data_IF_201432127380
#
_entry.id   IF_201432127380
#
_cell.length_a   1.000
_cell.length_b   1.000
_cell.length_c   1.000
_cell.angle_alpha   90.00
_cell.angle_beta   90.00
_cell.angle_gamma   90.00
#
_symmetry.space_group_name_H-M   'P 1'
#
loop_
_entity.id
_entity.type
_entity.pdbx_description
1 polymer ?
#
# COMPACT_ATOMS: atom_id res chain seq x y z
N UNK A 1 -3.92 -2.19 3.85
CA UNK A 1 -4.08 -2.11 2.38
C UNK A 1 -5.36 -2.88 1.85
N UNK A 2 -5.42 -3.45 1.92
CA UNK A 2 -6.99 -4.38 1.28
C UNK A 2 -8.10 -3.68 2.27
N UNK A 3 -8.12 -3.16 3.40
CA UNK A 3 -9.02 -2.02 3.48
C UNK A 3 -9.30 -0.71 3.07
N UNK A 4 -8.22 -0.07 2.43
CA UNK A 4 -8.11 1.52 1.89
C UNK A 4 -8.91 1.33 0.27
N UNK A 5 -9.28 0.43 -0.32
CA UNK A 5 -9.56 0.58 -1.70
C UNK A 5 -10.99 1.10 -1.86
N UNK A 6 -11.95 0.04 -0.79
CA UNK A 6 -13.32 0.24 -0.86
C UNK A 6 -13.95 1.91 0.06
N UNK A 7 -12.82 2.05 1.25
CA UNK A 7 -12.84 3.28 2.13
C UNK A 7 -13.07 4.68 0.96
N UNK A 8 -12.20 4.44 0.15
CA UNK A 8 -11.86 5.53 -1.24
C UNK A 8 -13.04 5.43 -2.18
N UNK A 9 -13.29 4.24 -2.34
CA UNK A 9 -14.49 4.06 -3.46
C UNK A 9 -16.14 4.94 -2.89
N UNK A 10 -16.15 4.70 -1.63
CA UNK A 10 -17.64 5.31 -1.23
C UNK A 10 -17.46 6.49 -0.90
N UNK A 11 -15.79 6.56 -0.32
CA UNK A 11 -15.71 8.22 -0.42
C UNK A 11 -16.21 8.83 -1.96
N UNK A 12 -15.48 8.46 -2.38
CA UNK A 12 -15.49 9.04 -4.07
C UNK A 12 -17.25 9.29 -4.68
N UNK A 13 -18.27 8.45 -4.17
CA UNK A 13 -19.59 8.19 -4.54
C UNK A 13 -20.13 9.34 -3.58
N UNK A 14 -20.01 9.22 -2.19
CA UNK A 14 -20.81 9.45 -1.53
C UNK A 14 -20.53 11.02 -0.78
N UNK A 15 -19.10 11.33 -0.92
CA UNK A 15 -18.66 12.80 -0.28
C UNK A 15 -18.83 13.42 -1.49
N UNK A 16 -18.05 12.99 -2.52
CA UNK A 16 -18.05 13.64 -4.01
C UNK A 16 -18.99 13.72 -5.34
N UNK A 17 -19.57 12.36 -5.75
CA UNK A 17 -20.81 12.55 -6.62
C UNK A 17 -21.92 12.63 -6.60
N UNK A 18 -22.26 12.15 -5.25
CA UNK A 18 -23.84 12.71 -4.68
C UNK A 18 -24.07 14.33 -4.67
N UNK A 19 -22.98 15.05 -4.25
CA UNK A 19 -23.10 16.22 -4.13
C UNK A 19 -22.73 16.89 -5.26
N UNK A 20 -21.91 16.91 -6.45
CA UNK A 20 -21.52 17.09 -7.90
C UNK A 20 -22.74 16.93 -8.81
N UNK A 21 -23.82 15.73 -8.16
CA UNK A 21 -25.19 15.64 -9.17
C UNK A 21 -26.34 16.79 -9.07
N UNK A 22 -26.54 16.62 -7.32
CA UNK A 22 -27.23 17.43 -6.62
C UNK A 22 -26.82 18.55 -7.16
N UNK A 23 -25.69 19.53 -7.09
CA UNK A 23 -25.57 20.99 -7.34
C UNK A 23 -25.50 20.82 -9.16
N UNK A 24 -25.22 20.02 -10.12
CA UNK A 24 -25.77 20.23 -11.32
C UNK A 24 -26.99 20.26 -11.50
N UNK A 25 -27.97 19.53 -10.82
CA UNK A 25 -29.51 19.36 -10.72
C UNK A 25 -29.79 20.54 -10.43
N UNK A 26 -29.63 21.15 -9.38
CA UNK A 26 -29.72 22.30 -8.63
C UNK A 26 -29.72 24.03 -9.33
N UNK A 27 -28.22 23.65 -10.15
CA UNK A 27 -27.90 24.76 -11.27
C UNK A 27 -28.75 25.10 -11.85
N UNK A 28 -30.00 24.08 -12.71
CA UNK A 28 -30.76 23.99 -14.03
C UNK A 28 -30.53 24.71 -15.16
N UNK A 29 -29.21 24.59 -14.99
CA UNK A 29 -28.27 25.19 -16.38
C UNK A 29 -28.28 23.90 -17.24
N UNK A 30 -28.52 22.49 -17.24
CA UNK A 30 -28.63 21.49 -18.08
C UNK A 30 -29.87 20.64 -18.16
N UNK A 31 -30.85 21.11 -17.32
CA UNK A 31 -31.76 20.15 -17.59
C UNK A 31 -31.19 18.91 -17.32
N UNK A 32 -32.44 18.15 -18.50
CA UNK A 32 -32.18 16.74 -18.46
C UNK A 32 -30.35 15.97 -18.48
N UNK A 33 -29.30 16.66 -19.02
CA UNK A 33 -28.18 16.39 -18.80
C UNK A 33 -27.39 16.96 -17.79
N UNK A 34 -27.98 17.20 -16.34
CA UNK A 34 -27.30 17.60 -15.53
C UNK A 34 -26.39 16.45 -14.98
N UNK A 35 -26.34 15.50 -15.52
CA UNK A 35 -24.90 14.16 -15.31
C UNK A 35 -24.12 14.53 -16.05
N UNK A 36 -24.27 15.59 -17.32
CA UNK A 36 -22.71 15.72 -18.08
C UNK A 36 -21.67 16.88 -17.38
N UNK A 37 -21.62 17.64 -16.94
CA UNK A 37 -20.61 18.17 -16.37
C UNK A 37 -19.90 17.34 -14.77
N UNK A 38 -20.89 16.70 -14.40
CA UNK A 38 -20.00 15.72 -13.16
C UNK A 38 -19.31 14.54 -14.05
N UNK A 39 -19.77 13.64 -15.12
CA UNK A 39 -19.39 12.76 -15.56
C UNK A 39 -18.19 13.50 -17.17
N UNK A 40 -18.26 14.49 -17.34
CA UNK A 40 -17.02 15.66 -18.02
C UNK A 40 -15.77 15.49 -16.82
N UNK A 41 -16.03 16.12 -15.73
CA UNK A 41 -15.15 15.91 -14.47
C UNK A 41 -14.59 15.01 -13.98
N UNK A 42 -15.35 14.00 -14.24
CA UNK A 42 -15.09 12.50 -13.43
C UNK A 42 -14.15 11.91 -14.61
N UNK A 43 -14.46 12.35 -16.14
CA UNK A 43 -13.84 11.41 -17.02
C UNK A 43 -12.53 12.32 -17.48
N UNK A 44 -12.12 13.48 -17.10
CA UNK A 44 -10.81 14.01 -17.10
C UNK A 44 -9.91 13.52 -15.73
N UNK A 45 -10.27 13.53 -14.83
CA UNK A 45 -9.77 12.89 -13.40
C UNK A 45 -8.89 12.08 -13.33
N UNK A 46 -9.54 10.86 -14.20
CA UNK A 46 -9.69 9.32 -14.43
C UNK A 46 -8.82 9.48 -16.05
N UNK A 47 -8.52 10.62 -16.48
CA UNK A 47 -7.80 10.48 -17.64
C UNK A 47 -5.98 11.37 -17.19
N UNK A 48 -6.57 12.36 -16.26
CA UNK A 48 -5.29 13.29 -15.48
C UNK A 48 -4.68 12.18 -14.54
N UNK A 49 -4.75 11.16 -14.19
CA UNK A 49 -4.01 10.38 -13.51
C UNK A 49 -3.79 9.00 -14.38
N UNK A 50 -4.53 8.64 -15.32
CA UNK A 50 -3.60 8.06 -16.59
C UNK A 50 -2.56 8.48 -17.35
N UNK A 51 -2.87 9.46 -17.12
CA UNK A 51 -1.42 10.84 -17.89
C UNK A 51 -0.30 10.84 -17.24
N UNK A 52 -1.11 11.00 -15.83
CA UNK A 52 0.52 11.10 -15.04
C UNK A 52 1.42 9.72 -14.79
N UNK A 53 0.35 8.67 -15.13
CA UNK A 53 1.49 7.21 -15.02
C UNK A 53 2.16 6.78 -15.94
N UNK A 54 1.87 7.51 -17.04
CA UNK A 54 2.31 7.61 -18.27
C UNK A 54 3.42 8.02 -18.54
N UNK A 55 3.63 9.42 -17.68
CA UNK A 55 5.15 10.26 -17.68
C UNK A 55 5.37 9.44 -16.80
N UNK A 56 5.35 8.67 -15.62
CA UNK A 56 6.25 8.50 -14.88
C UNK A 56 7.36 7.47 -15.27
N UNK A 57 6.91 6.63 -16.36
CA UNK A 57 8.44 5.97 -17.17
C UNK A 57 9.13 6.73 -17.94
N UNK A 58 8.10 7.47 -18.61
CA UNK A 58 9.31 8.36 -19.53
C UNK A 58 10.08 9.82 -19.23
N UNK A 59 9.72 9.63 -17.46
CA UNK A 59 11.09 10.77 -16.93
C UNK A 59 11.78 9.46 -16.18
N UNK A 60 11.66 8.33 -16.22
CA UNK A 60 12.81 7.33 -16.75
C UNK A 60 12.71 6.80 -14.75
N UNK A 61 11.71 6.55 -14.32
CA UNK A 61 10.98 6.28 -13.65
C UNK A 61 10.70 4.68 -13.12
N UNK A 62 10.85 4.08 -13.77
CA UNK A 62 11.19 2.49 -14.04
C UNK A 62 11.48 1.43 -13.05
N UNK A 63 10.56 1.19 -12.02
CA UNK A 63 10.84 0.11 -10.66
C UNK A 63 9.41 -0.79 -10.77
N UNK A 64 9.21 -1.77 -9.79
CA UNK A 64 8.34 -2.42 -10.07
C UNK A 64 7.22 -1.50 -9.17
N UNK A 65 5.67 -1.89 -9.54
CA UNK A 65 4.68 -1.76 -9.01
C UNK A 65 4.77 -1.34 -7.05
N UNK A 66 4.48 -0.35 -6.63
CA UNK A 66 4.92 0.23 -4.87
C UNK A 66 4.39 -1.02 -4.09
N UNK A 67 3.69 -1.98 -3.73
CA UNK A 67 3.46 -2.77 -2.62
C UNK A 67 4.16 -4.34 -3.29
N UNK A 68 4.35 -4.62 -4.27
CA UNK A 68 5.70 -5.58 -4.94
C UNK A 68 7.08 -5.46 -4.23
N UNK A 69 7.31 -4.05 -4.21
CA UNK A 69 8.09 -3.75 -3.97
C UNK A 69 8.27 -3.56 -2.09
N UNK A 70 7.08 -3.08 -1.56
CA UNK A 70 7.64 -3.84 0.35
C UNK A 70 7.44 -4.79 0.87
N UNK A 71 6.71 -5.49 -0.55
CA UNK A 71 6.74 -7.23 -0.26
C UNK A 71 8.00 -8.10 -0.05
N UNK A 72 8.72 -7.35 -1.43
CA UNK A 72 9.65 -8.08 -1.90
C UNK A 72 11.54 -7.70 -0.69
N UNK A 73 10.83 -6.61 0.11
CA UNK A 73 11.75 -6.03 0.99
C UNK A 73 11.63 -7.18 2.65
N UNK A 74 10.09 -6.73 2.72
CA UNK A 74 9.82 -7.76 3.77
C UNK A 74 10.22 -9.31 3.83
N UNK A 75 9.95 -9.78 2.49
CA UNK A 75 10.79 -11.13 2.27
C UNK A 75 12.02 -11.49 2.39
N UNK A 76 13.28 -10.10 2.47
CA UNK A 76 14.58 -10.16 2.47
C UNK A 76 14.74 -10.05 3.40
N UNK A 77 14.17 -8.76 4.15
CA UNK A 77 14.29 -8.71 5.63
C UNK A 77 14.25 -10.45 6.23
N UNK A 78 13.22 -10.66 6.29
CA UNK A 78 12.94 -12.01 7.19
C UNK A 78 14.00 -13.47 6.57
N UNK A 79 14.50 -13.35 5.64
CA UNK A 79 15.47 -14.29 4.74
C UNK A 79 16.74 -14.36 5.20
N UNK A 80 17.31 -12.63 5.58
CA UNK A 80 18.64 -12.32 6.25
C UNK A 80 18.32 -12.59 7.61
N UNK A 81 17.21 -12.69 8.42
CA UNK A 81 17.00 -12.88 9.86
C UNK A 81 16.85 -14.06 10.42
N UNK A 82 17.05 -15.32 9.36
CA UNK A 82 17.05 -16.61 8.81
C UNK A 82 18.29 -17.54 9.04
N UNK A 83 18.90 -16.59 7.97
CA UNK A 83 20.45 -16.65 7.54
C UNK A 83 21.47 -16.12 8.98
N UNK A 84 20.91 -15.13 10.08
CA UNK A 84 21.94 -14.97 10.80
C UNK A 84 21.42 -15.07 11.91
N UNK A 85 20.78 -16.30 12.36
CA UNK A 85 20.50 -16.67 13.88
C UNK A 85 21.54 -17.74 14.17
N UNK A 86 22.44 -17.95 14.99
CA UNK A 86 23.19 -18.81 15.46
C UNK A 86 22.48 -20.17 15.64
N UNK A 87 22.74 -20.95 15.38
CA UNK A 87 22.49 -22.42 15.76
C UNK A 87 22.39 -22.74 16.71
N UNK A 88 21.22 -23.08 18.00
CA UNK A 88 21.59 -24.06 19.01
C UNK A 88 20.20 -24.65 19.75
N UNK A 89 20.45 -25.79 19.72
CA UNK A 89 20.28 -27.38 19.91
C UNK A 89 18.93 -27.18 20.36
N UNK A 90 18.01 -28.26 20.15
CA UNK A 90 17.63 -29.39 21.11
C UNK A 90 16.19 -29.16 21.76
N UNK A 91 14.98 -29.21 21.36
CA UNK A 91 14.45 -30.16 22.15
C UNK A 91 12.75 -30.78 21.59
N UNK A 92 12.80 -31.42 20.77
CA UNK A 92 11.74 -31.97 20.01
C UNK A 92 10.54 -32.93 21.35
N UNK A 93 9.93 -32.27 22.09
CA UNK A 93 9.06 -32.63 22.85
C UNK A 93 7.83 -33.25 22.08
N UNK A 94 7.68 -34.51 20.92
CA UNK A 94 6.85 -34.94 20.80
C UNK A 94 5.37 -35.76 21.41
N UNK A 95 4.09 -34.86 21.56
CA UNK A 95 3.25 -35.69 22.73
C UNK A 95 2.69 -36.97 22.00
N UNK A 96 3.35 -38.09 22.45
CA UNK A 96 2.49 -39.49 21.80
C UNK A 96 0.98 -39.98 22.32
N UNK A 97 0.06 -39.61 21.59
CA UNK A 97 -1.50 -40.06 21.92
C UNK A 97 -1.00 -41.43 21.39
N UNK A 98 -1.92 -42.32 22.67
CA UNK A 98 -1.62 -43.99 23.12
C UNK A 98 -2.51 -44.27 21.57
N UNK A 99 -1.86 -45.66 21.36
CA UNK A 99 -2.89 -46.86 20.96
C UNK A 99 -2.11 -48.21 21.85
N UNK A 100 -3.01 -48.79 22.24
CA UNK A 100 -2.92 -50.38 22.70
C UNK A 100 -2.69 -51.08 21.60
N UNK A 101 -2.03 -52.18 21.90
CA UNK A 101 -2.04 -53.74 21.00
C UNK A 101 -1.08 -54.54 21.13
N UNK A 102 -0.79 -55.46 22.05
CA UNK A 102 -0.52 -56.78 22.40
C UNK A 102 0.45 -57.47 21.51
N UNK A 103 1.51 -58.12 22.53
CA UNK A 103 2.23 -59.14 23.29
C UNK A 103 3.18 -59.82 21.48
N UNK A 104 3.76 -60.72 22.08
CA UNK A 104 5.31 -60.57 22.50
C UNK A 104 6.34 -61.51 21.75
N UNK A 105 7.38 -61.19 22.14
CA UNK A 105 8.47 -62.34 22.18
C UNK A 105 10.01 -62.24 22.00
N UNK A 106 11.02 -62.56 23.39
CA UNK A 106 12.16 -63.29 22.80
C UNK A 106 13.17 -62.42 22.97
N UNK A 107 14.00 -62.32 24.30
CA UNK A 107 15.23 -62.89 24.69
C UNK A 107 16.44 -62.13 23.93
N UNK A 108 17.78 -61.85 24.85
CA UNK A 108 18.83 -62.08 24.76
C UNK A 108 20.27 -61.24 24.43
N UNK A 109 20.70 -60.55 25.49
CA UNK A 109 22.32 -60.45 25.48
C UNK A 109 23.33 -59.68 24.61
N UNK A 110 24.61 -58.67 25.50
CA UNK A 110 25.44 -58.49 24.70
C UNK A 110 25.95 -57.29 25.02
N UNK A 111 26.77 -56.78 25.97
CA UNK A 111 27.91 -55.77 25.89
C UNK A 111 28.76 -54.60 25.35
N UNK A 112 29.23 -53.57 25.46
CA UNK A 112 29.75 -52.57 24.13
C UNK A 112 31.14 -52.52 23.83
N UNK A 113 31.39 -51.93 22.78
CA UNK A 113 32.26 -52.43 22.23
C UNK A 113 32.61 -51.36 21.82
N UNK A 114 33.68 -50.57 22.56
CA UNK A 114 34.70 -49.54 22.06
C UNK A 114 35.40 -49.81 20.66
N UNK A 115 35.30 -48.50 19.37
CA UNK A 115 36.31 -48.92 18.30
C UNK A 115 37.44 -47.32 18.16
N UNK A 116 38.21 -47.33 18.98
CA UNK A 116 39.29 -47.08 18.47
C UNK A 116 39.84 -46.16 17.00
N UNK A 117 40.64 -44.73 17.30
CA UNK A 117 41.21 -44.17 16.09
C UNK A 117 42.28 -44.86 15.37
N UNK A 118 42.36 -44.52 14.05
CA UNK A 118 43.00 -45.35 13.14
C UNK A 118 44.00 -44.19 12.36
N UNK A 119 44.84 -43.97 11.88
CA UNK A 119 45.46 -43.09 10.64
C UNK A 119 45.62 -43.33 9.77
N UNK A 120 45.00 -42.47 8.64
CA UNK A 120 45.31 -42.83 7.40
C UNK A 120 46.61 -42.04 6.36
N UNK A 121 47.25 -42.20 5.79
CA UNK A 121 48.00 -41.46 5.02
C UNK A 121 48.06 -39.95 3.86
N UNK A 122 48.75 -39.34 3.57
CA UNK A 122 48.28 -38.42 3.17
C UNK A 122 48.73 -38.15 1.22
N UNK A 123 47.33 -37.70 1.20
CA UNK A 123 47.20 -37.67 -0.80
C UNK A 123 47.82 -36.26 -1.02
N UNK A 124 48.41 -36.06 -2.24
CA UNK A 124 49.54 -35.25 -3.14
C UNK A 124 48.64 -33.67 -3.39
N UNK A 125 49.59 -32.87 -3.36
CA UNK A 125 48.89 -31.14 -3.68
C UNK A 125 48.64 -30.65 -4.70
N UNK A 126 47.33 -30.42 -4.62
CA UNK A 126 47.13 -29.93 -5.80
C UNK A 126 47.72 -28.81 -6.16
N UNK A 127 47.44 -27.58 -7.48
CA UNK A 127 48.21 -26.76 -7.67
C UNK A 127 47.56 -25.50 -7.53
N UNK A 128 48.12 -24.92 -7.40
CA UNK A 128 47.89 -23.37 -6.19
C UNK A 128 46.34 -22.83 -7.01
N UNK A 129 45.88 -22.42 -6.35
CA UNK A 129 44.72 -21.32 -6.48
C UNK A 129 44.84 -20.27 -7.19
N UNK A 130 44.12 -20.32 -8.11
CA UNK A 130 43.61 -19.12 -8.87
C UNK A 130 43.03 -17.80 -7.65
N UNK A 131 43.25 -16.51 -7.69
CA UNK A 131 42.37 -15.18 -6.74
C UNK A 131 41.16 -15.42 -8.28
N UNK A 132 40.37 -15.76 -7.20
CA UNK A 132 39.56 -14.93 -7.34
C UNK A 132 39.29 -13.42 -7.54
N UNK A 133 38.89 -13.06 -9.15
CA UNK A 133 38.80 -11.76 -8.53
C UNK A 133 37.25 -11.24 -7.75
N UNK A 134 37.67 -10.05 -6.56
CA UNK A 134 37.10 -9.89 -6.07
C UNK A 134 36.11 -9.01 -6.25
N UNK A 135 35.38 -8.69 -7.51
CA UNK A 135 34.96 -7.94 -7.97
C UNK A 135 32.86 -8.14 -7.52
N UNK A 136 32.35 -6.98 -7.28
CA UNK A 136 30.99 -7.57 -6.64
C UNK A 136 30.71 -6.04 -5.52
N UNK A 137 31.41 -5.93 -4.73
CA UNK A 137 31.51 -4.85 -3.96
C UNK A 137 30.24 -3.44 -3.58
N UNK A 138 30.08 -3.49 -5.28
CA UNK A 138 29.10 -2.03 -5.74
C UNK A 138 28.14 -1.85 -6.23
N UNK A 139 27.65 -2.84 -6.31
CA UNK A 139 26.35 -2.98 -7.48
C UNK A 139 24.89 -3.25 -6.51
N UNK A 140 25.53 -3.52 -5.44
CA UNK A 140 23.60 -3.65 -4.59
C UNK A 140 22.95 -2.97 -4.24
N UNK A 141 23.75 -1.62 -3.98
CA UNK A 141 23.41 -0.28 -2.84
C UNK A 141 22.75 0.79 -4.26
N UNK A 142 22.71 0.88 -5.53
CA UNK A 142 21.99 1.56 -5.70
C UNK A 142 20.70 0.99 -6.41
N UNK A 143 20.48 -0.06 -6.74
CA UNK A 143 19.36 -0.86 -6.91
C UNK A 143 17.91 -0.64 -5.89
N UNK A 144 18.54 -0.73 -4.55
CA UNK A 144 17.75 -0.61 -3.02
C UNK A 144 17.58 0.65 -3.36
N UNK A 145 17.90 1.87 -3.15
CA UNK A 145 17.80 2.96 -2.84
C UNK A 145 16.84 3.40 -4.40
N UNK A 146 17.23 3.26 -5.75
CA UNK A 146 16.37 3.59 -6.23
C UNK A 146 15.17 3.07 -5.94
N UNK A 147 14.55 1.72 -5.94
CA UNK A 147 13.35 1.14 -5.57
C UNK A 147 12.65 1.90 -4.07
N UNK A 148 13.06 2.20 -3.53
CA UNK A 148 12.56 2.99 -1.66
C UNK A 148 11.91 4.31 -2.52
N UNK A 149 13.25 5.28 -3.74
CA UNK A 149 13.02 6.34 -3.78
C UNK A 149 11.67 6.23 -4.77
N UNK A 150 11.62 5.22 -5.99
CA UNK A 150 10.72 5.39 -6.17
C UNK A 150 9.16 5.25 -5.76
N UNK A 151 9.35 4.38 -4.83
CA UNK A 151 8.05 3.63 -3.95
C UNK A 151 7.50 5.35 -2.96
N UNK A 152 8.52 5.68 -2.86
CA UNK A 152 8.26 7.13 -2.08
C UNK A 152 7.94 8.61 -2.71
N UNK A 153 8.37 8.46 -4.59
CA UNK A 153 7.72 9.42 -5.29
C UNK A 153 6.10 8.55 -5.57
N UNK A 154 6.02 7.41 -5.76
CA UNK A 154 4.59 7.02 -6.35
C UNK A 154 3.51 7.22 -5.05
N UNK A 155 4.14 6.94 -3.90
CA UNK A 155 3.00 7.30 -2.76
C UNK A 155 2.76 9.05 -2.68
N UNK A 156 3.82 9.58 -2.52
CA UNK A 156 3.50 11.04 -2.91
C UNK A 156 2.44 11.55 -4.29
N UNK A 157 2.83 11.13 -5.24
CA UNK A 157 1.82 11.20 -6.08
C UNK A 157 0.46 11.26 -6.07
N UNK A 158 0.42 9.39 -5.21
CA UNK A 158 -0.96 9.27 -5.13
C UNK A 158 -1.79 9.97 -4.27
N UNK A 159 -1.45 10.60 -2.95
CA UNK A 159 -1.78 11.80 -2.26
C UNK A 159 -2.10 12.72 -3.18
N UNK A 160 -1.85 13.06 -3.52
CA UNK A 160 -2.51 14.24 -4.25
C UNK A 160 -3.75 14.59 -4.67
N UNK A 161 -4.26 13.52 -5.38
CA UNK A 161 -6.05 13.29 -5.87
C UNK A 161 -6.66 13.21 -4.33
N UNK A 162 -6.04 12.50 -3.15
CA UNK A 162 -6.46 12.61 -2.31
C UNK A 162 -7.12 13.89 -1.31
N UNK A 163 -5.34 14.33 -1.50
CA UNK A 163 -5.53 16.06 -1.15
C UNK A 163 -6.64 17.00 -1.59
N UNK A 164 -6.47 16.99 -2.77
CA UNK A 164 -7.89 17.55 -3.56
C UNK A 164 -9.05 17.16 -3.14
N UNK A 165 -8.98 16.21 -3.14
CA UNK A 165 -10.94 15.91 -2.72
C UNK A 165 -11.24 16.13 -1.48
N UNK A 166 -9.88 16.10 -0.21
CA UNK A 166 -10.22 16.68 0.83
C UNK A 166 -10.65 18.30 1.08
N UNK A 167 -9.85 19.36 0.07
CA UNK A 167 -10.32 20.53 -0.68
C UNK A 167 -11.02 20.66 -1.39
N UNK A 168 -11.89 20.10 -2.13
CA UNK A 168 -13.07 20.52 -2.75
C UNK A 168 -13.90 20.57 -1.88
N UNK A 169 -13.90 18.91 -1.26
CA UNK A 169 -15.17 18.58 -0.14
C UNK A 169 -14.88 20.10 0.64
N UNK A 170 -13.79 20.41 1.29
CA UNK A 170 -14.40 21.78 2.29
C UNK A 170 -14.52 22.93 1.42
N UNK A 171 -14.22 23.34 0.10
CA UNK A 171 -14.62 24.45 -0.84
C UNK A 171 -15.84 24.57 -1.21
N UNK A 172 -16.44 23.36 -0.76
CA UNK A 172 -17.91 22.93 -1.93
C UNK A 172 -19.22 23.08 -0.78
N UNK A 173 -18.42 23.16 0.91
CA UNK A 173 -19.34 23.71 1.65
C UNK A 173 -20.67 24.53 1.99
N UNK A 174 -21.65 24.02 2.07
CA UNK A 174 -23.23 24.89 1.74
C UNK A 174 -23.28 25.74 0.35
N UNK A 175 -22.94 24.63 -0.97
CA UNK A 175 -23.42 25.11 -2.38
C UNK A 175 -24.12 23.95 -2.93
N UNK A 176 -24.43 22.91 -2.09
CA UNK A 176 -25.57 22.11 -2.21
C UNK A 176 -26.24 21.31 -0.76
N UNK A 177 -27.42 21.10 -0.86
CA UNK A 177 -27.88 20.23 0.26
C UNK A 177 -27.05 19.08 1.35
N UNK A 178 -26.53 18.53 0.59
CA UNK A 178 -25.30 17.37 0.83
C UNK A 178 -23.66 17.50 0.94
N UNK A 179 -23.45 18.88 0.47
CA UNK A 179 -22.11 19.50 0.60
C UNK A 179 -21.84 20.26 1.97
N UNK A 180 -21.94 19.64 3.24
CA UNK A 180 -22.31 20.06 4.65
C UNK A 180 -20.89 19.97 5.44
N UNK A 181 -20.79 20.60 6.27
CA UNK A 181 -19.16 20.43 6.73
C UNK A 181 -19.16 18.89 7.56
N UNK A 182 -20.03 18.28 8.15
CA UNK A 182 -20.21 17.08 8.40
C UNK A 182 -19.31 16.00 7.28
N UNK A 183 -20.14 16.35 6.14
CA UNK A 183 -19.60 15.34 4.79
C UNK A 183 -18.04 15.26 4.21
N UNK A 184 -17.77 16.64 4.47
CA UNK A 184 -16.22 17.53 4.25
C UNK A 184 -15.22 16.52 5.31
N UNK A 185 -15.91 16.86 6.77
CA UNK A 185 -15.24 16.34 7.60
C UNK A 185 -15.26 14.72 7.82
N UNK A 186 -15.90 14.02 7.37
CA UNK A 186 -16.16 12.42 7.47
C UNK A 186 -14.96 12.06 5.98
N UNK A 187 -14.97 12.92 5.29
CA UNK A 187 -14.16 12.18 3.94
C UNK A 187 -12.32 12.47 4.45
N UNK A 188 -12.47 13.43 5.25
CA UNK A 188 -11.06 13.87 5.62
C UNK A 188 -11.18 12.80 6.73
N UNK A 189 -11.61 12.23 7.20
CA UNK A 189 -11.33 11.62 8.24
C UNK A 189 -11.51 10.02 7.99
N UNK A 190 -11.43 9.52 6.63
CA UNK A 190 -11.53 8.43 5.93
C UNK A 190 -10.72 8.17 5.33
N UNK A 191 -9.91 9.65 4.92
CA UNK A 191 -8.94 9.64 3.80
C UNK A 191 -7.77 9.51 4.95
N UNK A 192 -7.63 10.31 6.32
CA UNK A 192 -6.55 10.64 7.26
C UNK A 192 -6.37 8.90 7.48
N UNK A 193 -7.61 8.19 8.35
CA UNK A 193 -7.70 6.71 8.57
C UNK A 193 -6.38 5.82 7.63
N UNK A 194 -6.65 5.54 6.24
CA UNK A 194 -6.21 5.01 5.12
C UNK A 194 -4.89 5.22 5.30
N UNK A 195 -4.25 7.05 5.25
CA UNK A 195 -3.16 7.36 5.19
C UNK A 195 -1.85 7.07 6.21
N UNK A 196 -2.36 6.49 7.80
CA UNK A 196 -1.62 5.52 8.53
C UNK A 196 -0.72 4.89 7.50
N UNK A 197 -1.63 3.76 7.46
CA UNK A 197 -0.94 2.67 6.70
C UNK A 197 -0.01 2.69 5.52
N UNK A 198 -0.41 3.78 4.69
CA UNK A 198 0.42 4.03 3.80
C UNK A 198 2.35 4.41 4.34
N UNK A 199 1.80 5.91 5.27
CA UNK A 199 3.53 6.42 6.06
C UNK A 199 3.70 5.50 6.24
N UNK A 200 3.67 4.26 6.78
CA UNK A 200 4.47 3.12 7.24
C UNK A 200 4.81 2.18 6.33
N UNK A 201 4.28 2.04 5.09
CA UNK A 201 4.45 1.44 3.81
C UNK A 201 6.04 2.39 2.94
N UNK A 202 6.21 3.73 3.58
CA UNK A 202 6.83 4.20 3.31
C UNK A 202 8.18 3.87 4.18
N UNK A 203 7.75 4.05 6.06
CA UNK A 203 8.72 4.02 6.75
C UNK A 203 9.34 2.56 6.84
N UNK A 204 8.62 1.95 6.52
CA UNK A 204 9.05 0.07 7.04
C UNK A 204 10.40 -0.31 6.19
N UNK A 205 10.62 0.43 4.76
CA UNK A 205 11.47 0.25 4.03
C UNK A 205 12.48 0.49 4.30
N UNK A 206 12.59 1.94 4.20
CA UNK A 206 13.43 3.00 4.77
C UNK A 206 14.37 2.88 6.22
N UNK A 207 13.50 2.32 7.21
CA UNK A 207 14.02 1.41 8.78
C UNK A 207 14.99 -0.03 8.08
N UNK A 208 14.39 -0.92 7.33
CA UNK A 208 15.07 -1.92 6.41
C UNK A 208 16.55 -1.51 5.82
N UNK A 209 16.63 -0.10 5.45
CA UNK A 209 17.77 -0.13 4.75
C UNK A 209 18.82 1.08 5.90
N UNK A 210 18.56 1.00 6.99
CA UNK A 210 19.73 1.27 8.00
C UNK A 210 19.24 2.76 8.48
N UNK A 211 18.30 3.20 7.97
CA UNK A 211 17.30 4.27 8.61
C UNK A 211 17.60 4.52 10.09
N UNK A 212 17.58 5.67 11.16
CA UNK A 212 17.15 5.46 12.62
C UNK A 212 15.08 5.70 12.15
N UNK A 213 14.29 5.20 13.36
CA UNK A 213 13.20 5.08 13.26
C UNK A 213 12.88 6.39 13.43
N UNK A 214 13.21 7.22 13.81
CA UNK A 214 13.21 8.97 13.44
C UNK A 214 13.25 9.30 12.31
N UNK A 215 14.11 9.20 12.24
CA UNK A 215 14.31 9.89 10.45
C UNK A 215 13.31 8.69 9.34
N UNK A 216 12.96 7.50 9.60
CA UNK A 216 12.71 6.86 8.45
C UNK A 216 10.38 7.08 8.71
N UNK A 217 10.55 7.69 9.83
CA UNK A 217 9.02 8.39 10.58
C UNK A 217 8.83 9.84 9.76
N UNK A 218 9.98 10.54 9.86
CA UNK A 218 9.72 12.00 9.28
C UNK A 218 9.87 11.39 7.71
N UNK A 219 10.62 10.65 7.09
CA UNK A 219 10.22 10.53 5.31
C UNK A 219 8.98 10.06 5.23
N UNK A 220 8.09 8.88 6.09
CA UNK A 220 6.93 8.86 5.79
C UNK A 220 6.10 9.57 6.02
N UNK A 221 6.46 10.83 7.23
CA UNK A 221 4.97 11.92 7.55
C UNK A 221 5.28 13.07 5.89
N UNK A 222 6.67 12.88 5.32
CA UNK A 222 6.90 14.25 4.41
C UNK A 222 6.44 13.67 2.91
N UNK A 223 6.13 12.72 2.85
CA UNK A 223 5.67 11.65 1.62
C UNK A 223 4.16 12.02 1.60
N UNK A 224 3.25 12.83 2.62
CA UNK A 224 2.07 12.95 2.87
C UNK A 224 1.90 14.39 3.15
N UNK A 225 3.00 14.84 3.03
CA UNK A 225 2.86 16.49 2.92
C UNK A 225 2.41 17.39 1.99
N UNK A 226 2.17 16.40 0.72
CA UNK A 226 1.45 16.69 -0.58
C UNK A 226 -0.11 16.84 -0.10
N UNK A 227 -0.47 16.01 0.69
CA UNK A 227 -1.72 16.09 0.55
C UNK A 227 -2.65 17.66 1.22
N UNK A 228 -2.08 18.13 2.30
CA UNK A 228 -3.05 19.30 2.75
C UNK A 228 -2.60 20.31 1.42
N UNK A 229 -0.70 20.43 0.89
CA UNK A 229 -1.38 21.38 -0.07
C UNK A 229 -1.80 21.26 -1.14
N UNK A 230 -2.52 19.83 -1.49
CA UNK A 230 -3.23 19.82 -2.57
C UNK A 230 -4.79 20.39 -2.02
N UNK A 231 -4.88 19.65 -0.84
CA UNK A 231 -6.47 20.69 -0.05
C UNK A 231 -6.34 21.76 -0.13
N UNK A 232 -5.37 22.72 0.16
CA UNK A 232 -5.76 24.11 0.02
C UNK A 232 -6.00 24.67 -1.11
N UNK A 233 -5.09 24.15 -2.12
CA UNK A 233 -5.25 24.31 -3.75
C UNK A 233 -6.63 23.85 -3.72
N UNK A 234 -6.93 22.38 -3.99
CA UNK A 234 -8.47 21.94 -3.79
C UNK A 234 -9.48 23.05 -3.66
N UNK A 235 -9.28 23.61 -2.68
CA UNK A 235 -10.17 24.50 -1.57
C UNK A 235 -10.59 25.62 -2.04
N UNK A 236 -9.35 26.51 -2.29
CA UNK A 236 -8.96 27.40 -3.38
C UNK A 236 -9.86 27.50 -4.68
N UNK A 237 -9.36 26.40 -5.46
CA UNK A 237 -9.78 26.20 -7.18
C UNK A 237 -11.23 26.80 -6.57
N UNK A 238 -12.41 26.13 -6.20
CA UNK A 238 -13.44 26.33 -5.72
C UNK A 238 -13.99 27.54 -5.35
N UNK A 239 -13.71 27.92 -4.70
CA UNK A 239 -13.70 29.32 -4.44
C UNK A 239 -13.77 30.00 -5.47
N UNK A 240 -12.80 30.17 -6.44
CA UNK A 240 -12.65 30.93 -7.82
C UNK A 240 -13.66 30.44 -9.22
N UNK A 241 -14.01 29.32 -8.61
CA UNK A 241 -14.85 28.74 -9.82
C UNK A 241 -16.14 28.06 -9.46
N UNK A 242 -17.66 29.00 -9.22
CA UNK A 242 -18.67 28.40 -8.11
C UNK A 242 -19.70 26.69 -10.09
N UNK A 243 -19.36 27.80 -11.15
CA UNK A 243 -19.92 27.06 -12.01
C UNK A 243 -19.04 25.82 -11.82
N UNK A 244 -17.78 25.94 -11.78
CA UNK A 244 -17.43 24.67 -12.36
C UNK A 244 -16.96 23.57 -11.46
N UNK A 245 -17.61 23.77 -10.04
CA UNK A 245 -17.51 23.08 -8.99
C UNK A 245 -17.89 21.43 -8.80
N UNK A 246 -19.20 21.07 -10.02
CA UNK A 246 -19.57 19.65 -10.39
C UNK A 246 -18.71 19.18 -11.01
N UNK A 247 -17.99 19.88 -11.91
CA UNK A 247 -16.86 19.58 -12.80
C UNK A 247 -15.33 19.14 -11.65
N UNK A 248 -15.23 19.91 -10.77
CA UNK A 248 -13.92 19.57 -10.08
C UNK A 248 -14.15 18.25 -8.68
N UNK A 249 -15.58 18.20 -8.31
CA UNK A 249 -15.76 17.14 -7.36
C UNK A 249 -15.96 15.74 -8.19
N UNK A 250 -16.30 16.42 -9.73
CA UNK A 250 -16.49 14.95 -10.72
C UNK A 250 -15.13 14.03 -11.01
N UNK A 251 -14.33 15.72 -10.89
CA UNK A 251 -12.49 15.17 -11.41
C UNK A 251 -11.85 14.83 -10.16
N UNK A 252 -12.01 15.55 -9.09
CA UNK A 252 -11.55 14.23 -7.72
C UNK A 252 -12.36 12.77 -7.15
N UNK A 253 -13.33 12.99 -8.06
CA UNK A 253 -14.08 11.69 -7.82
C UNK A 253 -13.34 10.79 -9.15
N UNK A 254 -13.18 11.05 -10.31
CA UNK A 254 -12.76 10.20 -11.18
C UNK A 254 -11.63 9.87 -11.17
N UNK A 255 -10.69 10.79 -10.54
CA UNK A 255 -9.21 10.53 -10.39
C UNK A 255 -9.10 9.22 -8.64
N UNK A 256 -9.99 9.72 -7.89
CA UNK A 256 -9.67 8.78 -6.99
C UNK A 256 -10.16 7.22 -7.37
N UNK A 257 -11.77 6.91 -7.88
CA UNK A 257 -11.64 5.92 -8.74
C UNK A 257 -10.85 5.16 -9.58
N UNK A 258 -10.39 6.06 -10.77
CA UNK A 258 -8.90 5.60 -10.95
C UNK A 258 -8.23 5.11 -10.61
N UNK A 259 -7.21 5.10 -9.32
CA UNK A 259 -6.23 4.96 -8.24
C UNK A 259 -6.73 3.79 -7.96
N UNK A 260 -8.07 3.55 -7.49
CA UNK A 260 -8.55 2.52 -6.79
C UNK A 260 -8.44 1.09 -7.72
N UNK A 261 -8.88 1.03 -8.98
CA UNK A 261 -8.92 0.20 -9.65
C UNK A 261 -7.94 -0.17 -10.74
N UNK A 262 -7.03 0.92 -10.85
CA UNK A 262 -5.59 0.24 -11.43
C UNK A 262 -4.70 0.33 -10.55
N UNK A 263 -4.24 0.64 -9.13
CA UNK A 263 -2.99 0.39 -8.24
C UNK A 263 -3.87 -0.50 -7.19
N UNK A 264 -4.89 -0.20 -6.14
CA UNK A 264 -5.00 -0.89 -5.19
C UNK A 264 -5.70 -2.11 -5.23
N UNK A 265 -6.82 -2.40 -5.84
CA UNK A 265 -7.85 -3.48 -6.17
C UNK A 265 -6.95 -4.57 -6.49
N UNK A 266 -5.63 -3.92 -7.74
CA UNK A 266 -4.77 -5.42 -8.52
C UNK A 266 -4.07 -5.88 -7.37
N UNK A 267 -3.64 -4.67 -6.27
CA UNK A 267 -2.74 -5.30 -5.73
C UNK A 267 -2.81 -5.67 -4.32
N UNK A 268 -4.25 -5.35 -3.99
CA UNK A 268 -4.64 -6.33 -2.89
C UNK A 268 -4.98 -7.67 -2.79
N UNK A 269 -5.43 -8.12 -4.32
CA UNK A 269 -5.78 -9.39 -5.14
C UNK A 269 -4.29 -10.06 -4.87
N UNK A 270 -3.44 -9.52 -5.17
CA UNK A 270 -1.72 -10.15 -5.27
C UNK A 270 -1.20 -10.34 -4.30
N UNK A 271 -1.51 -10.15 -3.04
CA UNK A 271 -0.74 -9.80 -2.18
C UNK A 271 -0.95 -11.70 -1.03
N UNK A 272 -1.60 -12.42 -1.61
CA UNK A 272 -1.23 -13.66 -1.15
C UNK A 272 -2.63 -14.28 -0.69
N UNK A 273 -3.40 -13.51 -0.36
CA UNK A 273 -4.79 -13.86 0.55
C UNK A 273 -5.95 -12.63 0.33
N UNK A 274 -6.10 -13.07 -1.22
CA UNK A 274 -7.24 -12.15 -2.14
C UNK A 274 -8.65 -12.49 -1.61
N UNK A 275 -9.18 -13.77 -0.64
CA UNK A 275 -10.44 -13.43 -0.12
C UNK A 275 -10.50 -13.00 1.14
N UNK A 276 -9.58 -12.68 1.21
CA UNK A 276 -9.44 -11.50 3.33
C UNK A 276 -9.57 -10.30 2.71
N UNK A 277 -8.52 -10.06 1.44
CA UNK A 277 -8.45 -8.64 0.61
C UNK A 277 -10.05 -8.28 0.73
N UNK A 278 -10.79 -9.19 -0.10
CA UNK A 278 -12.37 -8.92 -0.42
C UNK A 278 -12.97 -8.77 0.96
N UNK A 279 -13.05 -9.11 1.59
CA UNK A 279 -14.00 -8.98 2.92
C UNK A 279 -13.56 -7.94 3.73
N UNK A 280 -12.13 -8.03 4.11
CA UNK A 280 -11.82 -5.99 4.40
C UNK A 280 -12.44 -5.00 3.70
N UNK A 281 -12.20 -5.40 2.39
CA UNK A 281 -12.77 -4.54 1.41
C UNK A 281 -14.44 -3.82 1.83
N UNK A 282 -14.67 -4.84 1.69
CA UNK A 282 -16.59 -4.88 2.14
C UNK A 282 -16.76 -3.92 3.04
N UNK A 283 -15.78 -4.58 4.46
CA UNK A 283 -16.34 -4.30 5.78
C UNK A 283 -15.08 -2.28 5.70
N UNK A 284 -14.43 -2.02 4.60
CA UNK A 284 -14.13 -0.55 4.58
C UNK A 284 -15.26 0.28 3.65
N UNK A 285 -15.89 -0.25 2.87
CA UNK A 285 -16.99 0.21 2.23
C UNK A 285 -18.48 0.09 3.28
N UNK A 286 -18.62 -0.04 4.28
CA UNK A 286 -19.80 -0.06 4.72
C UNK A 286 -19.39 0.81 6.40
N UNK A 287 -17.59 0.56 6.67
CA UNK A 287 -17.49 1.64 7.41
C UNK A 287 -17.75 2.80 7.15
N UNK A 288 -17.08 3.33 5.98
CA UNK A 288 -17.51 4.54 5.04
C UNK A 288 -18.76 5.23 4.93
N UNK A 289 -19.51 3.95 4.05
CA UNK A 289 -21.02 4.13 3.91
C UNK A 289 -21.63 4.58 5.22
N UNK A 290 -20.92 4.20 6.45
CA UNK A 290 -21.75 4.30 7.87
C UNK A 290 -21.12 5.80 8.54
N UNK A 291 -20.33 5.89 7.92
CA UNK A 291 -19.76 7.12 8.42
C UNK A 291 -20.30 8.37 8.21
N UNK A 292 -20.64 8.29 6.62
CA UNK A 292 -21.13 9.63 5.44
C UNK A 292 -22.69 9.34 5.77
N UNK A 293 -23.41 8.43 5.59
CA UNK A 293 -24.82 8.56 6.24
C UNK A 293 -25.13 8.84 7.09
N UNK A 294 -24.57 8.18 7.95
CA UNK A 294 -24.62 7.47 9.56
C UNK A 294 -24.11 9.01 10.76
N UNK A 295 -23.34 9.71 10.43
CA UNK A 295 -22.97 10.99 10.97
C UNK A 295 -23.19 12.18 10.27
N UNK A 296 -23.75 11.98 8.85
CA UNK A 296 -24.35 12.98 7.97
C UNK A 296 -25.95 13.84 8.31
#
# INVERSE_FOLDING_TARGET
>A
LPFCPQVMLAASYWSLLAPAIEMAEESGTFGAFSFFPVAAGFALGAAFVYGADLLIPVLGFSGPSHATLALSCDQRAVKEKQEQAPGRAGSELSIRIGRAGLHPDKAENGEPYQRRRGAGPPLPEGPPAFPVPRDGATAAGSSSWRRILLMILAVTIHNIPEGLAVGVGFGAIGKSASATFQSARNLAIGIGIQNFPEGLAVSLPLRGAGFSTWKAFWYGQLSGMVEPLAGVFGAFAVVLAEPLLPYALGFAAGAMVYVVMDDIIPEAQTSGNGKLASWTSILGFVVMMSLDVGLG
#
